data_IF_510672136528
#
_entry.id   IF_510672136528
#
_cell.length_a   1.000
_cell.length_b   1.000
_cell.length_c   1.000
_cell.angle_alpha   90.00
_cell.angle_beta   90.00
_cell.angle_gamma   90.00
#
_symmetry.space_group_name_H-M   'P 1'
#
loop_
_entity.id
_entity.type
_entity.pdbx_description
1 polymer ?
#
# COMPACT_ATOMS: atom_id res chain seq x y z
N UNK A 1 -7.37 -15.75 -20.03
CA UNK A 1 -7.81 -16.27 -18.80
C UNK A 1 -7.08 -16.23 -18.29
N UNK A 2 -7.65 -15.14 -16.75
CA UNK A 2 -7.09 -14.70 -15.59
C UNK A 2 -6.48 -15.83 -14.20
N UNK A 3 -4.97 -15.45 -14.26
CA UNK A 3 -4.76 -16.30 -12.81
C UNK A 3 -4.93 -16.49 -11.96
N UNK A 4 -5.12 -17.58 -11.16
CA UNK A 4 -5.70 -17.35 -9.49
C UNK A 4 -4.10 -17.47 -9.07
N UNK A 5 -4.34 -16.57 -7.94
CA UNK A 5 -2.61 -16.46 -7.19
C UNK A 5 -3.20 -16.54 -5.64
N UNK A 6 -2.94 -17.93 -4.99
CA UNK A 6 -2.95 -18.13 -3.78
C UNK A 6 -2.18 -18.55 -2.70
N UNK A 7 -1.90 -18.62 -1.32
CA UNK A 7 -1.32 -18.47 -0.56
C UNK A 7 -1.94 -19.83 0.20
N UNK A 8 -1.56 -20.97 0.68
CA UNK A 8 -2.27 -22.86 1.38
C UNK A 8 -1.01 -22.52 2.40
N UNK A 9 -1.90 -22.16 3.15
CA UNK A 9 -1.18 -22.79 4.80
C UNK A 9 0.45 -22.12 5.16
N UNK A 10 0.65 -20.92 4.20
CA UNK A 10 1.86 -20.22 4.53
C UNK A 10 2.12 -20.07 5.92
N UNK A 11 3.59 -20.93 5.63
CA UNK A 11 4.65 -20.13 6.86
C UNK A 11 5.72 -19.06 6.48
N UNK A 12 5.97 -17.95 6.81
CA UNK A 12 7.13 -17.05 5.69
C UNK A 12 7.52 -16.29 7.35
N UNK A 13 8.97 -16.35 6.92
CA UNK A 13 9.92 -16.22 8.12
C UNK A 13 11.15 -15.27 7.34
N UNK A 14 11.88 -15.10 8.29
CA UNK A 14 13.63 -14.39 7.44
C UNK A 14 14.43 -14.82 8.69
N UNK A 15 15.22 -15.74 8.19
CA UNK A 15 16.48 -16.69 9.27
C UNK A 15 15.55 -17.29 10.04
N UNK A 16 15.69 -17.24 11.39
CA UNK A 16 15.16 -18.19 12.53
C UNK A 16 13.62 -17.08 12.68
N UNK A 17 13.41 -16.65 12.19
CA UNK A 17 12.17 -15.18 12.79
C UNK A 17 10.81 -15.79 12.02
N UNK A 18 9.94 -16.49 12.71
CA UNK A 18 8.31 -16.39 11.84
C UNK A 18 7.73 -15.41 11.87
N UNK A 19 7.33 -14.89 10.68
CA UNK A 19 6.36 -13.73 10.98
C UNK A 19 5.32 -13.65 10.31
N UNK A 20 4.96 -15.17 9.79
CA UNK A 20 3.61 -15.52 9.27
C UNK A 20 3.52 -16.68 9.69
N UNK A 21 2.02 -17.40 9.86
CA UNK A 21 2.32 -19.11 10.44
C UNK A 21 1.11 -19.28 9.96
N UNK A 22 0.98 -20.18 9.01
CA UNK A 22 -0.16 -21.17 8.47
C UNK A 22 -1.15 -20.08 8.17
N UNK A 23 -1.04 -19.22 7.00
CA UNK A 23 -2.12 -18.17 6.46
C UNK A 23 -2.31 -18.72 5.11
N UNK A 24 -4.00 -18.41 4.96
CA UNK A 24 -4.68 -19.07 3.60
C UNK A 24 -5.24 -17.73 3.31
N UNK A 25 -4.75 -17.24 1.99
CA UNK A 25 -5.22 -15.98 1.30
C UNK A 25 -5.60 -16.51 -0.31
N UNK A 26 -6.80 -16.24 -1.07
CA UNK A 26 -6.98 -16.31 -2.31
C UNK A 26 -7.26 -14.96 -2.53
N UNK A 27 -6.41 -14.04 -3.70
CA UNK A 27 -6.62 -12.78 -4.73
C UNK A 27 -7.99 -13.44 -6.01
N UNK A 28 -8.37 -12.70 -5.70
CA UNK A 28 -9.61 -12.40 -6.85
C UNK A 28 -9.10 -12.21 -7.55
N UNK A 29 -9.21 -12.72 -9.06
CA UNK A 29 -8.83 -12.49 -10.14
C UNK A 29 -9.25 -11.40 -10.76
N UNK A 30 -8.74 -10.47 -11.27
CA UNK A 30 -9.54 -9.25 -11.88
C UNK A 30 -9.96 -8.13 -10.79
N UNK A 31 -9.72 -8.42 -9.90
CA UNK A 31 -10.20 -7.38 -8.56
C UNK A 31 -8.95 -6.39 -8.30
N UNK A 32 -9.26 -5.66 -7.46
CA UNK A 32 -8.10 -5.11 -6.67
C UNK A 32 -8.38 -5.21 -5.21
N UNK A 33 -7.08 -5.61 -4.34
CA UNK A 33 -7.21 -6.41 -3.52
C UNK A 33 -6.47 -5.54 -2.46
N UNK A 34 -6.40 -4.87 -1.31
CA UNK A 34 -5.45 -3.97 -0.73
C UNK A 34 -5.47 -4.90 0.71
N UNK A 35 -3.92 -4.99 1.12
CA UNK A 35 -3.46 -5.31 2.24
C UNK A 35 -2.94 -4.00 3.42
N UNK A 36 -3.86 -3.97 4.88
CA UNK A 36 -4.32 -3.21 5.39
C UNK A 36 -3.40 -3.76 6.60
N UNK A 37 -2.86 -3.38 7.75
CA UNK A 37 -2.52 -3.53 8.89
C UNK A 37 -1.35 -3.04 9.56
N UNK A 38 -1.46 -2.68 11.09
CA UNK A 38 -0.45 -2.08 11.94
C UNK A 38 1.20 -2.55 11.46
N UNK A 39 1.86 -1.39 11.84
CA UNK A 39 3.22 -2.15 11.32
C UNK A 39 3.95 -2.93 11.68
N UNK A 40 5.13 -4.16 10.99
CA UNK A 40 5.30 -5.40 11.63
C UNK A 40 4.08 -6.20 11.34
N UNK A 41 2.95 -6.06 11.24
CA UNK A 41 2.04 -7.13 11.03
C UNK A 41 1.80 -8.04 9.59
N UNK A 42 2.98 -7.85 9.14
CA UNK A 42 3.64 -9.20 7.80
C UNK A 42 3.29 -9.09 6.51
N UNK A 43 2.56 -7.75 5.91
CA UNK A 43 2.32 -6.97 5.14
C UNK A 43 3.13 -7.53 3.46
N UNK A 44 4.06 -7.02 3.73
CA UNK A 44 5.41 -6.87 2.99
C UNK A 44 6.21 -8.14 2.44
N UNK A 45 6.17 -8.80 3.62
CA UNK A 45 6.37 -10.65 4.02
C UNK A 45 5.30 -11.80 3.40
N UNK A 46 4.02 -10.84 2.99
CA UNK A 46 3.24 -11.80 2.37
C UNK A 46 3.33 -11.66 0.84
N UNK A 47 3.30 -10.26 0.92
CA UNK A 47 3.22 -9.72 -0.86
C UNK A 47 4.78 -10.26 -1.43
N UNK A 48 5.86 -10.36 -0.82
CA UNK A 48 6.90 -11.04 -0.81
C UNK A 48 6.99 -12.52 -1.15
N UNK A 49 6.43 -12.84 -0.28
CA UNK A 49 5.74 -14.91 -0.58
C UNK A 49 4.75 -15.13 -1.80
N UNK A 50 3.97 -14.18 -2.18
CA UNK A 50 3.34 -14.31 -3.31
C UNK A 50 3.66 -13.77 -4.33
N UNK A 51 5.11 -13.21 -4.57
CA UNK A 51 5.36 -12.95 -5.47
C UNK A 51 6.63 -14.19 -5.74
N UNK A 52 6.94 -14.97 -4.88
CA UNK A 52 7.78 -15.89 -5.07
C UNK A 52 9.26 -15.20 -4.81
N UNK A 53 9.37 -14.40 -3.39
CA UNK A 53 10.69 -13.40 -3.44
C UNK A 53 11.36 -14.37 -2.32
N UNK A 54 9.93 -14.90 -1.13
CA UNK A 54 10.31 -15.26 -0.03
C UNK A 54 9.72 -17.20 -0.36
N UNK A 55 10.71 -17.49 -0.20
CA UNK A 55 10.00 -19.05 0.16
C UNK A 55 9.86 -19.38 1.33
N UNK A 56 8.17 -20.19 1.22
CA UNK A 56 7.54 -20.34 2.77
C UNK A 56 8.11 -21.59 3.12
N UNK A 57 8.48 -21.62 4.77
CA UNK A 57 9.06 -22.89 5.68
C UNK A 57 7.93 -23.62 5.51
N UNK A 58 6.52 -23.39 5.19
CA UNK A 58 5.65 -24.36 5.20
C UNK A 58 4.63 -23.99 4.03
N UNK A 59 3.66 -24.88 3.81
CA UNK A 59 2.45 -24.68 2.99
C UNK A 59 2.97 -24.22 1.79
N UNK A 60 2.26 -23.76 0.74
CA UNK A 60 2.56 -23.14 -1.03
C UNK A 60 1.62 -21.96 -1.61
N UNK A 61 2.61 -21.35 -2.11
CA UNK A 61 2.07 -20.44 -3.21
C UNK A 61 1.60 -21.30 -4.69
N UNK A 62 0.21 -20.93 -5.08
CA UNK A 62 -0.20 -21.68 -6.31
C UNK A 62 -0.47 -20.60 -7.20
N UNK A 63 -0.25 -20.64 -8.72
CA UNK A 63 -0.60 -19.52 -9.62
C UNK A 63 -0.90 -20.32 -10.72
N UNK A 64 -2.23 -20.22 -10.86
CA UNK A 64 -3.60 -20.69 -11.93
C UNK A 64 -3.44 -22.26 -11.28
N UNK A 65 -3.54 -22.87 -10.03
CA UNK A 65 -3.60 -23.93 -9.36
C UNK A 65 -2.11 -24.77 -9.41
N UNK A 66 -1.06 -24.25 -9.98
CA UNK A 66 -0.23 -25.07 -9.87
C UNK A 66 1.10 -24.31 -8.53
N UNK A 67 1.69 -24.87 -7.78
CA UNK A 67 2.92 -23.96 -7.00
C UNK A 67 3.86 -23.60 -7.75
N UNK A 68 4.14 -22.38 -7.65
CA UNK A 68 4.51 -20.95 -8.20
C UNK A 68 6.18 -21.16 -8.32
N UNK A 69 6.43 -22.13 -6.95
CA UNK A 69 8.42 -22.44 -7.22
C UNK A 69 8.72 -23.23 -7.82
N UNK A 70 7.37 -23.96 -8.85
CA UNK A 70 7.76 -25.68 -9.82
C UNK A 70 7.50 -24.76 -11.23
N UNK A 71 7.15 -23.17 -11.41
CA UNK A 71 7.13 -22.43 -13.05
C UNK A 71 8.68 -22.32 -13.00
N UNK A 72 9.08 -21.95 -14.15
CA UNK A 72 10.18 -21.37 -14.85
C UNK A 72 10.47 -19.71 -14.35
N UNK A 73 11.09 -19.45 -14.13
CA UNK A 73 11.06 -17.81 -13.05
C UNK A 73 10.57 -16.51 -14.01
N UNK A 74 11.05 -16.99 -15.72
CA UNK A 74 10.41 -15.52 -16.80
C UNK A 74 9.34 -16.22 -16.85
N UNK A 75 8.89 -17.60 -16.92
CA UNK A 75 7.18 -17.50 -17.14
C UNK A 75 6.14 -16.95 -16.02
N UNK A 76 6.84 -16.85 -14.89
CA UNK A 76 6.23 -16.37 -13.49
C UNK A 76 6.31 -15.00 -13.41
N UNK A 77 7.75 -14.04 -14.39
CA UNK A 77 7.62 -12.81 -14.06
C UNK A 77 6.67 -11.93 -15.69
N UNK A 78 6.50 -12.92 -16.23
CA UNK A 78 5.61 -12.38 -17.59
C UNK A 78 3.99 -12.15 -17.61
N UNK A 79 3.57 -13.10 -15.53
CA UNK A 79 1.96 -13.20 -15.19
C UNK A 79 2.35 -12.30 -14.02
N UNK A 80 2.96 -12.09 -13.36
CA UNK A 80 3.14 -11.53 -11.98
C UNK A 80 4.13 -10.05 -11.77
N UNK A 81 3.87 -9.17 -11.87
CA UNK A 81 4.74 -7.78 -12.03
C UNK A 81 5.14 -7.84 -10.28
N UNK A 82 6.13 -6.81 -9.39
CA UNK A 82 6.17 -6.82 -8.12
C UNK A 82 6.30 -5.32 -8.12
N UNK A 83 6.25 -4.51 -7.65
CA UNK A 83 6.80 -3.05 -6.88
C UNK A 83 7.11 -3.38 -5.84
N UNK A 84 8.74 -3.20 -5.62
CA UNK A 84 8.66 -2.94 -4.27
C UNK A 84 8.93 -1.93 -3.40
N UNK A 85 8.56 -1.89 -2.05
CA UNK A 85 8.75 -0.35 -1.18
C UNK A 85 9.77 0.33 -1.41
N UNK A 86 10.96 -0.15 -1.50
CA UNK A 86 12.47 0.47 -2.24
C UNK A 86 13.01 -0.43 -3.38
N UNK A 87 12.74 0.15 -4.25
CA UNK A 87 13.58 -0.11 -5.50
C UNK A 87 14.63 0.04 -5.42
N UNK A 88 15.37 -0.97 -5.83
CA UNK A 88 16.84 -0.72 -5.96
C UNK A 88 17.16 -0.48 -7.42
N UNK A 89 17.49 0.49 -8.53
CA UNK A 89 18.59 0.77 -9.87
C UNK A 89 19.53 0.67 -9.77
N UNK A 90 20.62 0.36 -10.62
CA UNK A 90 21.92 0.31 -11.15
C UNK A 90 22.93 2.20 -10.87
N UNK A 91 23.53 2.29 -10.75
CA UNK A 91 24.13 3.79 -10.92
C UNK A 91 23.86 4.14 -12.61
N UNK A 92 23.34 5.75 -12.61
CA UNK A 92 23.48 6.36 -13.71
C UNK A 92 22.08 5.95 -14.78
N UNK A 93 21.68 4.68 -14.62
CA UNK A 93 20.51 4.48 -15.29
C UNK A 93 19.47 5.46 -15.92
N UNK A 94 19.26 5.52 -17.12
CA UNK A 94 18.19 6.24 -17.50
C UNK A 94 16.65 6.07 -17.19
N UNK A 95 15.92 6.84 -17.11
CA UNK A 95 14.35 6.66 -17.28
C UNK A 95 13.99 5.72 -18.16
N UNK A 96 14.37 6.05 -19.18
CA UNK A 96 14.18 5.23 -20.68
C UNK A 96 14.39 3.43 -20.48
N UNK A 97 15.73 3.48 -19.81
CA UNK A 97 16.84 2.01 -19.79
C UNK A 97 15.64 1.32 -18.75
N UNK A 98 15.50 2.09 -17.50
CA UNK A 98 14.94 1.69 -16.71
C UNK A 98 13.46 1.19 -16.59
N UNK A 99 12.63 1.81 -17.59
CA UNK A 99 11.29 1.22 -18.25
C UNK A 99 11.43 0.67 -19.09
N UNK A 100 12.56 0.45 -19.85
CA UNK A 100 12.31 -0.52 -20.73
C UNK A 100 12.45 -1.92 -19.89
N UNK A 101 13.35 -2.10 -19.25
CA UNK A 101 13.84 -3.18 -18.16
C UNK A 101 12.33 -3.98 -18.26
N UNK A 102 11.25 -3.20 -18.12
CA UNK A 102 9.75 -4.10 -17.27
C UNK A 102 9.48 -5.18 -18.82
N UNK A 103 10.15 -4.99 -20.65
CA UNK A 103 10.17 -5.85 -21.15
C UNK A 103 10.88 -7.18 -20.68
N UNK A 104 11.91 -7.31 -20.21
CA UNK A 104 13.05 -8.29 -20.02
C UNK A 104 12.08 -9.76 -19.96
N UNK A 105 11.51 -9.56 -18.87
CA UNK A 105 10.27 -11.17 -18.98
C UNK A 105 9.51 -11.59 -20.23
N UNK A 106 9.36 -11.17 -21.16
CA UNK A 106 8.96 -10.83 -22.54
C UNK A 106 10.27 -11.54 -23.56
N UNK A 107 11.00 -10.85 -23.55
CA UNK A 107 12.84 -11.27 -24.40
C UNK A 107 13.17 -12.65 -24.54
N UNK A 108 12.61 -13.02 -25.09
CA UNK A 108 13.35 -14.52 -25.81
C UNK A 108 14.85 -14.04 -26.32
N UNK A 109 15.71 -15.80 -26.24
CA UNK A 109 17.06 -15.69 -27.00
C UNK A 109 17.10 -15.53 -28.28
N UNK A 110 15.83 -15.40 -28.99
CA UNK A 110 15.66 -14.86 -30.28
C UNK A 110 14.88 -14.14 -30.49
N UNK A 111 14.21 -13.36 -29.69
CA UNK A 111 13.41 -12.54 -29.65
C UNK A 111 13.88 -11.19 -29.51
N UNK A 112 14.77 -10.39 -30.58
CA UNK A 112 14.85 -8.92 -30.38
C UNK A 112 14.02 -8.25 -29.87
N UNK A 113 14.77 -7.04 -29.14
CA UNK A 113 13.67 -5.51 -29.00
C UNK A 113 13.34 -5.30 -30.10
N UNK A 114 11.55 -4.93 -29.79
CA UNK A 114 10.87 -4.98 -30.88
C UNK A 114 9.81 -3.77 -31.08
N UNK A 115 9.59 -3.24 -31.92
CA UNK A 115 8.45 -1.86 -31.96
C UNK A 115 7.63 -2.29 -30.76
N UNK A 116 7.07 -2.97 -31.27
CA UNK A 116 6.21 -3.69 -30.07
C UNK A 116 6.03 -3.09 -28.34
N UNK A 117 8.05 -3.20 -28.20
CA UNK A 117 8.26 -3.31 -26.78
C UNK A 117 8.28 -1.45 -26.43
N UNK A 118 8.70 -0.98 -27.92
CA UNK A 118 8.60 0.59 -27.59
C UNK A 118 7.44 1.19 -27.66
N UNK A 119 6.52 0.83 -28.06
CA UNK A 119 5.20 1.29 -27.99
C UNK A 119 4.67 1.08 -26.75
N UNK A 120 4.75 -0.57 -25.80
CA UNK A 120 4.95 -0.39 -24.70
C UNK A 120 5.28 0.33 -23.36
N UNK A 121 6.77 0.75 -23.75
CA UNK A 121 7.19 1.77 -22.66
C UNK A 121 6.70 2.56 -23.20
N UNK A 122 6.90 3.32 -23.60
CA UNK A 122 5.80 4.67 -24.21
C UNK A 122 5.16 4.65 -23.66
N UNK A 123 3.73 4.17 -23.86
CA UNK A 123 2.33 4.07 -23.00
C UNK A 123 2.71 3.78 -21.75
N UNK A 124 3.38 3.25 -21.19
CA UNK A 124 3.62 2.98 -20.12
C UNK A 124 4.28 4.30 -19.02
N UNK A 125 5.25 5.16 -19.67
CA UNK A 125 6.10 6.32 -19.41
C UNK A 125 4.80 7.22 -19.55
N UNK A 126 3.91 7.56 -20.73
CA UNK A 126 2.94 8.44 -20.90
C UNK A 126 1.86 8.37 -19.42
N UNK A 127 1.51 7.31 -19.36
CA UNK A 127 0.47 7.14 -18.20
C UNK A 127 0.84 7.77 -16.84
N UNK A 128 2.06 7.13 -16.76
CA UNK A 128 2.65 7.99 -15.41
C UNK A 128 3.34 9.39 -15.80
N UNK A 129 2.92 9.82 -16.54
CA UNK A 129 3.55 11.61 -16.70
C UNK A 129 5.01 11.22 -16.58
N UNK A 130 5.79 10.42 -17.41
CA UNK A 130 7.06 10.31 -16.96
C UNK A 130 7.82 10.18 -18.29
N UNK A 131 7.28 10.57 -19.44
CA UNK A 131 7.54 10.69 -20.93
C UNK A 131 8.43 12.00 -21.06
N UNK A 132 8.46 12.89 -20.43
CA UNK A 132 9.68 14.29 -20.88
C UNK A 132 10.68 13.70 -20.24
N UNK A 133 10.66 12.98 -18.73
CA UNK A 133 11.77 12.57 -18.02
C UNK A 133 12.61 11.83 -18.73
N UNK A 134 12.13 10.87 -20.10
CA UNK A 134 13.02 9.53 -20.12
C UNK A 134 14.59 9.29 -20.81
N UNK A 135 15.17 10.65 -21.20
CA UNK A 135 16.97 10.57 -21.17
C UNK A 135 17.37 11.29 -19.58
N UNK A 136 16.65 11.55 -18.91
CA UNK A 136 17.46 12.10 -17.41
C UNK A 136 17.79 10.67 -16.52
N UNK A 137 18.55 10.77 -15.70
CA UNK A 137 18.94 9.96 -14.65
C UNK A 137 18.22 9.84 -13.56
N UNK A 138 17.51 8.34 -13.41
CA UNK A 138 16.68 8.50 -12.27
C UNK A 138 16.97 8.58 -10.70
N UNK A 139 18.71 8.78 -10.81
CA UNK A 139 18.86 9.66 -9.42
C UNK A 139 18.88 11.10 -9.67
N UNK A 140 18.51 11.57 -10.64
CA UNK A 140 18.35 13.22 -10.80
C UNK A 140 16.55 13.44 -10.22
N UNK A 141 16.02 13.15 -10.32
CA UNK A 141 14.70 12.58 -9.98
C UNK A 141 14.17 13.21 -8.43
N UNK A 142 13.03 14.11 -8.42
CA UNK A 142 12.39 14.27 -6.92
C UNK A 142 11.71 12.46 -6.54
N UNK A 143 11.56 12.30 -5.45
CA UNK A 143 11.14 11.35 -4.58
C UNK A 143 9.27 10.71 -5.58
N UNK A 144 9.12 11.39 -5.91
CA UNK A 144 7.40 11.92 -6.34
C UNK A 144 7.65 11.14 -7.98
N UNK A 145 8.53 11.72 -8.83
CA UNK A 145 8.91 11.60 -9.91
C UNK A 145 9.14 9.73 -9.78
N UNK A 146 10.46 9.12 -9.38
CA UNK A 146 11.18 8.50 -9.18
C UNK A 146 9.68 7.08 -9.37
N UNK A 147 9.06 7.57 -8.00
CA UNK A 147 8.23 6.74 -7.76
C UNK A 147 7.18 6.39 -9.34
N UNK A 148 6.54 7.54 -9.74
CA UNK A 148 6.06 7.15 -11.21
C UNK A 148 6.87 6.48 -11.89
N UNK A 149 8.75 6.81 -12.08
CA UNK A 149 9.26 5.91 -12.78
C UNK A 149 9.21 4.11 -13.03
N UNK A 150 9.21 4.13 -11.36
CA UNK A 150 9.42 2.59 -11.02
C UNK A 150 7.61 1.99 -11.15
N UNK A 151 6.42 2.85 -11.42
CA UNK A 151 5.49 2.36 -11.22
C UNK A 151 5.44 1.87 -13.23
N UNK A 152 5.88 3.78 -13.70
CA UNK A 152 5.93 2.79 -15.15
C UNK A 152 6.84 1.85 -15.79
N UNK A 153 7.76 1.21 -14.89
CA UNK A 153 8.53 -0.41 -15.20
C UNK A 153 8.10 -1.30 -14.58
N UNK A 154 6.82 -1.33 -13.77
CA UNK A 154 6.13 -2.22 -13.80
C UNK A 154 4.48 -2.24 -14.33
N UNK A 155 4.47 -1.18 -15.51
CA UNK A 155 3.51 -1.46 -15.97
C UNK A 155 3.60 -1.57 -17.26
N UNK A 156 4.75 -1.51 -17.66
CA UNK A 156 5.50 -1.55 -18.80
C UNK A 156 6.03 -3.50 -19.18
N UNK A 157 5.76 -4.10 -18.17
CA UNK A 157 5.84 -5.42 -18.04
C UNK A 157 5.06 -5.87 -18.14
N UNK A 158 3.57 -5.37 -17.94
CA UNK A 158 2.68 -5.88 -18.79
C UNK A 158 1.83 -7.28 -18.21
N UNK A 159 2.07 -7.33 -16.66
CA UNK A 159 1.71 -8.38 -15.95
C UNK A 159 0.19 -8.25 -15.62
N UNK A 160 -0.08 -9.90 -15.87
CA UNK A 160 -1.75 -10.16 -15.50
C UNK A 160 -2.15 -10.16 -14.38
N UNK A 161 -0.90 -10.14 -13.10
CA UNK A 161 -1.04 -9.74 -11.66
C UNK A 161 -0.13 -8.54 -11.13
N UNK A 162 -0.53 -7.72 -10.88
CA UNK A 162 0.47 -6.65 -10.56
C UNK A 162 0.43 -6.26 -8.54
N UNK A 163 1.54 -6.42 -8.57
CA UNK A 163 1.67 -6.71 -6.79
C UNK A 163 2.73 -4.81 -6.24
N UNK A 164 1.90 -4.85 -5.67
CA UNK A 164 2.31 -3.33 -5.11
C UNK A 164 2.54 -3.38 -3.45
N UNK A 165 3.93 -3.07 -3.12
CA UNK A 165 4.58 -3.01 -1.66
C UNK A 165 4.35 -1.20 -1.51
N UNK A 166 3.15 -0.54 -0.69
CA UNK A 166 3.10 0.93 -0.44
C UNK A 166 3.49 1.88 -1.76
N UNK A 167 2.81 1.92 -2.35
CA UNK A 167 3.30 2.88 -3.91
C UNK A 167 3.02 3.67 -3.90
N UNK A 168 2.19 4.48 -2.76
CA UNK A 168 1.67 5.53 -2.16
C UNK A 168 3.05 6.55 -1.13
N UNK A 169 3.75 5.65 -1.02
CA UNK A 169 4.36 6.18 -0.15
C UNK A 169 5.61 7.24 -0.23
N UNK A 170 6.14 8.07 0.78
CA UNK A 170 6.83 9.11 0.28
C UNK A 170 5.88 10.51 -0.89
N UNK A 171 4.75 10.58 -1.13
CA UNK A 171 4.07 10.87 -2.34
C UNK A 171 3.11 12.18 -1.25
N UNK A 172 2.77 13.06 -1.25
CA UNK A 172 1.73 14.05 -1.10
C UNK A 172 0.53 13.48 -1.70
N UNK A 173 -0.86 14.13 -0.71
CA UNK A 173 -1.90 13.43 -1.08
C UNK A 173 -2.33 13.44 -2.73
N UNK A 174 -1.86 14.27 -3.64
CA UNK A 174 -2.74 14.73 -4.75
C UNK A 174 -2.14 13.69 -5.71
N UNK A 175 -0.48 12.95 -5.74
CA UNK A 175 0.53 12.31 -6.13
C UNK A 175 0.01 10.83 -5.62
N UNK A 176 -0.37 10.55 -4.49
CA UNK A 176 -0.99 9.19 -3.84
C UNK A 176 -2.33 9.19 -4.67
N UNK A 177 -3.18 9.83 -4.87
CA UNK A 177 -4.56 9.74 -5.55
C UNK A 177 -4.29 9.21 -6.88
N UNK A 178 -3.37 10.42 -7.75
CA UNK A 178 -2.78 10.23 -8.90
C UNK A 178 -2.30 8.16 -9.37
N UNK A 179 -1.67 7.97 -8.53
CA UNK A 179 -1.51 6.53 -8.69
C UNK A 179 -2.08 5.70 -8.77
N UNK A 180 -2.96 5.79 -7.48
CA UNK A 180 -4.14 5.25 -7.14
C UNK A 180 -5.51 4.90 -8.54
N UNK A 181 -5.32 5.89 -8.98
CA UNK A 181 -6.23 6.26 -9.86
C UNK A 181 -5.73 5.30 -11.27
N UNK A 182 -4.30 5.69 -11.79
CA UNK A 182 -3.81 4.86 -12.58
C UNK A 182 -3.99 3.44 -12.55
N UNK A 183 -3.84 2.70 -11.28
CA UNK A 183 -3.67 1.80 -11.05
C UNK A 183 -4.99 1.05 -11.37
N UNK A 184 -6.38 2.15 -10.65
CA UNK A 184 -7.57 1.57 -10.81
C UNK A 184 -8.43 1.59 -12.50
N UNK A 185 -7.64 2.59 -13.22
CA UNK A 185 -8.26 2.61 -14.74
C UNK A 185 -7.48 1.51 -15.19
N UNK A 186 -6.18 0.92 -15.03
CA UNK A 186 -5.55 -0.58 -15.52
C UNK A 186 -6.31 -1.91 -15.14
N UNK A 187 -6.73 -1.24 -13.86
CA UNK A 187 -7.32 -2.66 -13.53
C UNK A 187 -8.63 -3.04 -14.40
N UNK A 188 -9.27 -1.78 -14.67
CA UNK A 188 -10.67 -1.76 -15.26
C UNK A 188 -10.98 -1.90 -16.72
N UNK A 189 -9.80 -1.31 -17.12
CA UNK A 189 -9.12 -1.40 -18.99
C UNK A 189 -8.60 -2.47 -19.40
N UNK A 190 -7.82 -3.36 -18.60
CA UNK A 190 -7.43 -4.59 -18.95
C UNK A 190 -7.66 -6.11 -17.83
N UNK A 191 -8.17 -5.50 -16.96
CA UNK A 191 -8.77 -6.91 -15.97
C UNK A 191 -7.99 -7.12 -15.14
N UNK A 192 -6.37 -6.18 -14.98
CA UNK A 192 -5.29 -6.81 -14.16
C UNK A 192 -5.79 -7.09 -12.91
N UNK A 193 -4.78 -8.37 -12.55
CA UNK A 193 -5.62 -8.38 -10.80
C UNK A 193 -4.11 -7.31 -10.22
N UNK A 194 -4.91 -6.82 -8.87
CA UNK A 194 -3.86 -5.72 -8.47
C UNK A 194 -3.69 -6.35 -6.63
N UNK A 195 -2.89 -5.90 -6.42
CA UNK A 195 -2.81 -6.33 -4.86
C UNK A 195 -1.70 -5.50 -4.23
N UNK A 196 -2.24 -4.69 -3.56
CA UNK A 196 -1.00 -3.38 -2.52
C UNK A 196 -1.21 -3.18 -1.38
N UNK A 197 0.06 -3.16 -0.99
CA UNK A 197 -0.27 -2.58 0.41
C UNK A 197 -0.54 -0.84 0.96
N UNK A 198 -1.56 -0.64 1.70
CA UNK A 198 -1.28 0.72 1.66
C UNK A 198 -1.29 0.79 3.57
N UNK A 199 -0.86 2.12 3.57
CA UNK A 199 -1.22 2.15 5.34
C UNK A 199 -2.39 2.94 5.67
N UNK A 200 -2.59 4.25 4.67
CA UNK A 200 -4.31 4.60 5.06
C UNK A 200 -5.49 4.01 4.84
N UNK A 201 -6.41 3.57 5.70
CA UNK A 201 -7.10 2.92 5.20
C UNK A 201 -8.97 3.50 4.94
N UNK A 202 -8.10 4.97 4.71
CA UNK A 202 -9.44 5.04 3.82
C UNK A 202 -8.99 4.99 2.37
N UNK A 203 -8.16 5.69 1.87
CA UNK A 203 -7.54 5.17 0.90
C UNK A 203 -7.87 3.58 0.56
N UNK A 204 -7.46 2.34 1.20
CA UNK A 204 -7.71 1.21 1.55
C UNK A 204 -8.94 1.05 0.62
N UNK A 205 -10.17 1.48 1.57
CA UNK A 205 -11.21 1.45 2.07
C UNK A 205 -11.94 1.60 0.40
N UNK A 206 -11.45 3.38 -0.30
CA UNK A 206 -11.86 3.71 -1.42
C UNK A 206 -11.63 3.01 -2.82
N UNK A 207 -10.33 2.32 -2.95
CA UNK A 207 -9.82 1.97 -4.23
C UNK A 207 -9.81 0.07 -4.06
N UNK A 208 -10.33 -0.09 -2.82
CA UNK A 208 -10.08 -1.79 -2.80
C UNK A 208 -11.60 -2.70 -3.33
N UNK A 209 -11.50 -3.30 -4.01
CA UNK A 209 -12.61 -4.36 -4.78
C UNK A 209 -12.85 -5.51 -3.15
N UNK A 210 -11.52 -5.55 -2.84
CA UNK A 210 -11.26 -6.61 -1.75
C UNK A 210 -10.21 -6.35 -0.68
N UNK A 211 -10.26 -5.70 0.85
CA UNK A 211 -9.89 -5.79 1.70
C UNK A 211 -9.44 -6.89 2.64
N UNK A 212 -7.77 -7.09 2.86
CA UNK A 212 -7.56 -7.38 4.19
C UNK A 212 -6.94 -7.34 4.85
N UNK A 213 -7.32 -7.44 6.19
CA UNK A 213 -6.90 -6.82 7.22
C UNK A 213 -5.84 -7.74 8.06
N UNK A 214 -4.58 -7.61 8.38
CA UNK A 214 -3.49 -8.46 8.74
C UNK A 214 -2.96 -7.20 9.90
N UNK A 215 -2.87 -8.26 11.26
CA UNK A 215 -2.17 -8.21 12.26
C UNK A 215 -1.45 -9.75 13.23
N UNK A 216 -0.45 -8.92 13.79
CA UNK A 216 0.38 -10.26 14.23
C UNK A 216 0.46 -11.17 12.73
N UNK A 217 0.95 -11.21 12.31
CA UNK A 217 1.15 -12.13 11.24
C UNK A 217 -0.14 -13.06 10.66
N UNK A 218 -1.37 -12.62 11.10
CA UNK A 218 -2.95 -13.35 10.97
C UNK A 218 -3.59 -12.65 9.59
N UNK A 219 -4.44 -12.93 9.22
CA UNK A 219 -5.61 -11.93 8.77
C UNK A 219 -6.71 -12.21 9.77
N UNK A 220 -6.90 -10.96 10.13
CA UNK A 220 -7.85 -10.94 11.16
C UNK A 220 -9.40 -10.33 10.37
N UNK A 221 -9.49 -9.87 9.48
CA UNK A 221 -10.55 -9.70 8.43
C UNK A 221 -10.53 -9.69 7.18
N UNK A 222 -10.93 -10.36 6.13
CA UNK A 222 -11.26 -10.41 4.62
C UNK A 222 -12.35 -10.71 3.88
N UNK A 223 -13.04 -9.52 2.98
CA UNK A 223 -14.18 -9.34 2.20
C UNK A 223 -13.78 -7.78 1.56
N UNK A 224 -15.14 -7.64 1.28
CA UNK A 224 -15.64 -6.16 0.51
C UNK A 224 -15.19 -5.22 1.62
N UNK A 225 -15.00 -3.83 1.34
CA UNK A 225 -14.48 -2.48 2.73
C UNK A 225 -15.59 -2.52 4.03
N UNK A 226 -16.85 -2.78 2.86
CA UNK A 226 -17.76 -2.28 4.41
C UNK A 226 -17.70 -3.05 5.30
N UNK A 227 -17.59 -4.89 4.96
CA UNK A 227 -17.71 -5.85 5.58
C UNK A 227 -16.41 -5.78 6.32
N UNK A 228 -15.14 -5.13 6.19
CA UNK A 228 -14.22 -5.78 6.91
C UNK A 228 -13.45 -4.44 7.72
N UNK A 229 -14.22 -3.38 7.45
CA UNK A 229 -13.75 -1.73 8.06
C UNK A 229 -15.25 -1.81 9.06
N UNK A 230 -14.89 -2.67 10.40
CA UNK A 230 -15.57 -2.52 11.58
C UNK A 230 -15.00 -1.40 12.15
N UNK A 231 -15.17 -0.99 13.36
CA UNK A 231 -14.89 -0.11 14.51
C UNK A 231 -14.37 -1.20 15.37
N UNK A 232 -14.51 -2.06 15.39
CA UNK A 232 -14.19 -3.08 16.15
C UNK A 232 -12.68 -3.71 15.38
N UNK A 233 -12.54 -4.33 14.50
CA UNK A 233 -11.65 -4.39 13.45
C UNK A 233 -10.92 -3.43 13.30
N UNK A 234 -10.65 -2.15 13.05
CA UNK A 234 -10.16 -1.63 13.69
C UNK A 234 -9.24 -1.39 15.03
N UNK A 235 -10.42 -1.31 16.15
CA UNK A 235 -9.45 -1.41 17.65
C UNK A 235 -9.02 -2.21 17.38
N UNK A 236 -9.25 -3.87 17.32
CA UNK A 236 -8.25 -5.09 17.40
C UNK A 236 -7.03 -5.02 16.52
N UNK A 237 -7.09 -4.38 15.15
CA UNK A 237 -5.86 -4.59 14.32
C UNK A 237 -4.72 -3.02 14.49
N UNK A 238 -5.23 -2.27 14.60
CA UNK A 238 -4.18 -1.04 15.20
C UNK A 238 -4.66 -0.24 16.57
N UNK A 239 -5.11 -1.21 16.89
CA UNK A 239 -4.93 -0.05 18.71
C UNK A 239 -5.54 1.45 18.45
N UNK A 240 -6.75 1.09 18.19
CA UNK A 240 -7.25 2.47 17.63
C UNK A 240 -8.93 2.84 17.64
N UNK A 241 -8.96 3.29 18.36
CA UNK A 241 -10.62 3.62 18.92
C UNK A 241 -11.09 5.18 17.33
N UNK A 242 -11.92 4.27 16.92
CA UNK A 242 -12.34 5.38 15.69
C UNK A 242 -14.15 5.30 15.69
N UNK A 243 -14.70 6.23 14.72
CA UNK A 243 -16.28 5.89 14.19
C UNK A 243 -15.79 5.65 12.38
N UNK A 244 -16.62 5.02 11.96
CA UNK A 244 -17.09 4.49 11.04
C UNK A 244 -18.23 4.96 10.18
N UNK A 245 -17.63 5.96 9.18
CA UNK A 245 -19.09 6.86 8.88
C UNK A 245 -18.75 6.63 7.34
N UNK A 246 -19.64 6.37 6.07
CA UNK A 246 -19.77 6.98 4.88
C UNK A 246 -19.11 8.37 4.44
N UNK A 247 -17.95 7.93 3.69
CA UNK A 247 -17.10 8.31 2.74
C UNK A 247 -18.02 9.37 2.05
N UNK A 248 -18.12 11.16 2.34
CA UNK A 248 -19.15 11.80 1.24
C UNK A 248 -18.67 12.23 0.11
N UNK A 249 -17.69 11.31 -0.36
CA UNK A 249 -17.88 11.34 -1.57
C UNK A 249 -18.19 10.57 -2.49
N UNK A 250 -17.48 8.86 -1.79
CA UNK A 250 -17.62 7.96 -2.59
C UNK A 250 -18.30 6.53 -2.02
N UNK A 251 -18.92 6.91 -0.59
CA UNK A 251 -19.98 6.25 -0.16
C UNK A 251 -18.86 4.63 0.80
N UNK A 252 -17.90 5.04 0.57
CA UNK A 252 -16.91 3.94 1.37
C UNK A 252 -16.90 4.03 2.52
N UNK A 253 -16.45 2.48 3.66
CA UNK A 253 -16.26 3.16 5.25
C UNK A 253 -15.49 4.00 4.98
N UNK A 254 -15.20 5.17 6.01
CA UNK A 254 -14.35 6.19 6.40
C UNK A 254 -13.96 6.05 7.74
N UNK A 255 -12.53 6.01 8.48
CA UNK A 255 -12.04 5.52 9.37
C UNK A 255 -12.35 7.44 10.46
N UNK A 256 -12.72 7.91 10.94
CA UNK A 256 -12.50 9.02 11.52
C UNK A 256 -11.55 8.22 13.13
N UNK A 257 -10.54 8.25 13.09
CA UNK A 257 -9.81 8.46 14.45
C UNK A 257 -10.36 9.72 15.68
N UNK A 258 -10.82 8.60 16.92
CA UNK A 258 -10.76 9.58 18.09
C UNK A 258 -9.95 9.50 18.95
N UNK A 259 -8.68 10.41 18.89
CA UNK A 259 -7.59 10.76 19.58
C UNK A 259 -8.10 11.26 20.69
N UNK A 260 -7.40 11.00 21.80
CA UNK A 260 -7.30 12.14 23.01
C UNK A 260 -8.02 13.40 23.44
N UNK A 261 -7.76 13.99 22.44
CA UNK A 261 -8.18 15.82 22.56
C UNK A 261 -9.47 16.21 21.81
N UNK A 262 -9.70 15.00 20.66
CA UNK A 262 -10.68 14.78 20.00
C UNK A 262 -11.53 13.88 20.17
N UNK A 263 -12.77 14.43 20.50
CA UNK A 263 -13.83 13.78 21.28
C UNK A 263 -14.82 13.65 22.80
N UNK A 264 -13.87 14.63 23.39
CA UNK A 264 -14.66 15.57 24.50
C UNK A 264 -14.30 16.90 24.29
N UNK A 265 -15.60 17.66 24.93
CA UNK A 265 -16.15 18.77 24.73
C UNK A 265 -14.69 19.77 25.15
N UNK A 266 -14.31 20.62 24.68
CA UNK A 266 -12.81 21.05 25.43
C UNK A 266 -13.71 21.79 26.80
N UNK A 267 -12.85 21.57 28.16
CA UNK A 267 -12.84 22.47 29.13
C UNK A 267 -11.95 23.45 28.48
N UNK A 268 -12.36 24.72 27.77
CA UNK A 268 -12.46 26.23 27.83
C UNK A 268 -11.82 26.21 29.30
N UNK A 269 -11.06 27.03 29.03
CA UNK A 269 -10.22 27.66 30.71
C UNK A 269 -10.96 28.89 30.03
N UNK A 270 -11.69 29.16 31.20
CA UNK A 270 -12.37 30.57 31.76
C UNK A 270 -11.45 31.31 32.53
N UNK A 271 -10.92 31.74 32.41
CA UNK A 271 -9.91 33.39 32.86
C UNK A 271 -11.16 33.71 33.95
N UNK A 272 -10.85 33.23 35.00
CA UNK A 272 -11.91 33.87 35.93
C UNK A 272 -11.43 34.97 36.44
N UNK A 273 -11.75 35.95 35.89
CA UNK A 273 -11.28 37.43 36.55
C UNK A 273 -11.68 37.52 37.47
N UNK A 274 -10.99 37.94 38.67
CA UNK A 274 -11.18 38.63 39.90
C UNK A 274 -11.67 40.04 40.10
N UNK A 275 -12.82 40.04 39.87
CA UNK A 275 -13.60 41.37 40.32
C UNK A 275 -13.27 41.26 41.84
N UNK A 276 -13.17 42.75 41.75
CA UNK A 276 -12.52 43.25 43.09
C UNK A 276 -13.70 43.08 44.53
N UNK A 277 -13.08 43.11 45.61
CA UNK A 277 -13.63 43.39 46.67
C UNK A 277 -13.08 44.41 47.74
N UNK A 278 -13.15 45.78 47.21
CA UNK A 278 -12.92 46.37 48.76
C UNK A 278 -13.42 46.39 49.84
N UNK A 279 -12.70 46.13 50.88
CA UNK A 279 -13.40 46.91 52.31
C UNK A 279 -12.52 46.85 53.64
N UNK A 280 -12.55 48.39 53.60
CA UNK A 280 -11.95 48.96 54.90
C UNK A 280 -12.57 48.14 56.32
N UNK A 281 -11.59 48.31 57.32
CA UNK A 281 -11.78 48.69 58.62
C UNK A 281 -10.58 48.68 59.60
N UNK A 282 -9.80 49.73 59.85
CA UNK A 282 -9.41 49.99 61.07
C UNK A 282 -9.53 49.02 61.84
N UNK A 283 -8.19 49.02 62.70
CA UNK A 283 -7.81 49.67 64.57
C UNK A 283 -7.11 48.60 65.26
N UNK A 284 -6.11 49.51 65.54
CA UNK A 284 -5.31 49.62 66.91
C UNK A 284 -4.51 48.21 67.48
N UNK A 285 -3.35 47.92 67.59
CA UNK A 285 -2.29 47.65 68.93
C UNK A 285 -1.74 46.98 69.17
N UNK A 286 -0.55 47.97 69.74
CA UNK A 286 0.79 47.99 70.48
C UNK A 286 1.84 46.47 69.91
N UNK A 287 2.92 47.53 70.41
CA UNK A 287 4.57 47.18 70.56
C UNK A 287 4.37 45.68 71.90
N UNK A 288 5.51 45.84 72.09
CA UNK A 288 7.06 45.95 72.23
C UNK A 288 8.20 44.50 71.48
N UNK A 289 9.15 45.05 71.10
CA UNK A 289 10.66 45.81 72.06
C UNK A 289 11.29 46.76 70.56
#
# INVERSE_FOLDING_TARGET
MLHLLRAEGVSLGYDQTSIIANLDLAIMPGAITVIVGANASGKSTLLKGLARLLTPDAGQVTLGGRNIKTLPGKKVATVVGLLPQQPVAPDGITVADLVGRGRYPHQGWFRQWSSTDDEIVAAAMAATNTHELAARRLGDLSGGQRQRVWIAMALAQDPEILLLDEPTTFLDVTHQIEVLDLLLERNRERCTTVVMVLHDLNLAARYADHLVVMCAGRIVANGAPAETLTAEIVRHAFDLEARIVPDPVCGAPMVVPIGRFHGRVPTVCTEDAPSQAHKNATNKGRLPL
#
